data_IF_459759813676
#
_entry.id   IF_459759813676
#
_cell.length_a   1.000
_cell.length_b   1.000
_cell.length_c   1.000
_cell.angle_alpha   90.00
_cell.angle_beta   90.00
_cell.angle_gamma   90.00
#
_symmetry.space_group_name_H-M   'P 1'
#
loop_
_entity.id
_entity.type
_entity.pdbx_description
1 polymer ?
#
# COMPACT_ATOMS: atom_id res chain seq x y z
N UNK A 1 -26.89 15.43 -26.36
CA UNK A 1 -26.53 14.49 -26.07
C UNK A 1 -24.89 14.64 -25.74
N UNK A 2 -25.00 15.05 -23.96
CA UNK A 2 -23.36 14.47 -23.91
C UNK A 2 -23.37 12.90 -24.15
N UNK A 3 -22.52 12.73 -24.56
CA UNK A 3 -22.44 11.19 -25.06
C UNK A 3 -22.94 10.19 -23.92
N UNK A 4 -24.16 9.64 -24.17
CA UNK A 4 -23.88 8.46 -22.91
C UNK A 4 -22.76 7.48 -22.76
N UNK A 5 -22.44 7.37 -23.82
CA UNK A 5 -20.67 6.70 -24.24
C UNK A 5 -19.77 7.12 -23.51
N UNK A 6 -20.03 8.25 -23.20
CA UNK A 6 -19.04 9.40 -22.40
C UNK A 6 -19.05 9.16 -20.72
N UNK A 7 -19.81 9.21 -20.28
CA UNK A 7 -20.39 8.53 -19.32
C UNK A 7 -20.13 7.39 -18.34
N UNK A 8 -20.29 6.56 -19.74
CA UNK A 8 -20.21 5.28 -19.39
C UNK A 8 -18.59 5.25 -19.41
N UNK A 9 -17.91 5.73 -20.51
CA UNK A 9 -16.36 5.51 -20.00
C UNK A 9 -15.60 5.96 -19.20
N UNK A 10 -16.13 7.11 -18.59
CA UNK A 10 -15.31 8.45 -17.36
C UNK A 10 -15.99 7.29 -16.24
N UNK A 11 -16.96 6.21 -16.33
CA UNK A 11 -17.19 5.53 -14.82
C UNK A 11 -16.18 4.32 -14.76
N UNK A 12 -16.27 3.93 -16.26
CA UNK A 12 -15.13 2.74 -16.70
C UNK A 12 -13.58 2.77 -15.87
N UNK A 13 -13.25 4.31 -16.49
CA UNK A 13 -12.30 4.73 -15.95
C UNK A 13 -11.77 4.65 -14.29
N UNK A 14 -13.12 5.78 -14.35
CA UNK A 14 -12.68 5.79 -12.28
C UNK A 14 -12.72 3.85 -11.56
N UNK A 15 -13.82 3.03 -12.41
CA UNK A 15 -13.65 2.09 -11.20
C UNK A 15 -12.96 1.08 -11.37
N UNK A 16 -11.86 1.41 -12.90
CA UNK A 16 -10.54 0.98 -13.05
C UNK A 16 -9.24 1.28 -12.17
N UNK A 17 -8.86 2.76 -11.85
CA UNK A 17 -8.39 3.34 -11.10
C UNK A 17 -8.23 3.20 -9.66
N UNK A 18 -9.66 3.10 -9.41
CA UNK A 18 -9.30 3.14 -8.45
C UNK A 18 -9.64 2.01 -7.06
N UNK A 19 -9.67 0.50 -8.39
CA UNK A 19 -9.50 -0.71 -8.06
C UNK A 19 -8.25 -0.92 -8.16
N UNK A 20 -7.22 -0.38 -8.89
CA UNK A 20 -5.90 -0.68 -8.88
C UNK A 20 -5.75 -0.47 -7.63
N UNK A 21 -5.81 1.00 -7.10
CA UNK A 21 -5.46 1.87 -6.48
C UNK A 21 -5.53 1.19 -5.07
N UNK A 22 -6.42 0.76 -5.03
CA UNK A 22 -6.97 -0.13 -3.64
C UNK A 22 -6.29 -1.63 -3.34
N UNK A 23 -5.64 -1.94 -4.18
CA UNK A 23 -4.70 -2.96 -4.06
C UNK A 23 -3.93 -3.08 -3.14
N UNK A 24 -3.27 -1.37 -3.30
CA UNK A 24 -1.99 -1.10 -2.51
C UNK A 24 -1.97 -0.28 -1.48
N UNK A 25 -3.65 0.50 -1.32
CA UNK A 25 -3.47 0.71 0.20
C UNK A 25 -4.06 0.14 1.35
N UNK A 26 -4.83 -0.87 0.91
CA UNK A 26 -5.14 -2.08 2.60
C UNK A 26 -3.23 -2.25 2.93
N UNK A 27 -2.52 -2.78 1.60
CA UNK A 27 -1.55 -3.49 2.04
C UNK A 27 -0.31 -2.53 2.75
N UNK A 28 -0.38 -1.14 2.73
CA UNK A 28 0.53 -0.25 2.81
C UNK A 28 -0.17 0.35 4.31
N UNK A 29 -1.22 0.46 4.63
CA UNK A 29 -2.27 0.18 5.90
C UNK A 29 -1.55 -0.91 7.33
N UNK A 30 -2.01 -1.89 6.47
CA UNK A 30 -1.72 -3.19 7.36
C UNK A 30 0.16 -3.59 7.61
N UNK A 31 0.69 -3.03 6.37
CA UNK A 31 2.16 -3.34 6.87
C UNK A 31 2.56 -2.53 7.60
N UNK A 32 1.95 -1.11 7.38
CA UNK A 32 2.99 0.10 8.34
C UNK A 32 2.77 0.05 9.91
N UNK A 33 1.62 -0.80 10.25
CA UNK A 33 1.63 -1.51 11.65
C UNK A 33 2.47 -2.54 12.10
N UNK A 34 2.35 -3.33 11.08
CA UNK A 34 3.29 -4.28 11.33
C UNK A 34 4.66 -4.18 11.47
N UNK A 35 5.21 -3.85 10.44
CA UNK A 35 6.68 -2.83 10.98
C UNK A 35 7.00 -1.78 11.73
N UNK A 36 5.80 -1.22 12.34
CA UNK A 36 5.51 -0.30 13.80
C UNK A 36 6.16 -1.58 14.76
N UNK A 37 5.52 -2.49 14.80
CA UNK A 37 5.30 -3.97 16.28
C UNK A 37 6.34 -4.33 16.00
N UNK A 38 6.90 -4.69 14.71
CA UNK A 38 8.60 -5.50 14.79
C UNK A 38 9.53 -4.35 15.04
N UNK A 39 9.65 -3.39 15.06
CA UNK A 39 10.47 -2.50 15.74
C UNK A 39 10.54 -1.92 16.68
N UNK A 40 8.89 -2.02 17.20
CA UNK A 40 9.33 -2.02 19.07
C UNK A 40 9.33 -3.25 19.38
N UNK A 41 9.05 -4.41 19.11
CA UNK A 41 10.04 -5.41 19.37
C UNK A 41 11.17 -5.73 19.42
N UNK A 42 11.78 -4.91 18.48
CA UNK A 42 13.51 -5.19 18.39
C UNK A 42 13.58 -3.86 19.61
N UNK A 43 13.02 -3.12 19.77
CA UNK A 43 13.85 -1.44 20.38
C UNK A 43 13.47 -2.15 21.97
N UNK A 44 12.84 -3.32 22.12
CA UNK A 44 12.20 -3.46 23.82
C UNK A 44 13.23 -5.04 24.08
N UNK A 45 13.58 -5.52 23.08
CA UNK A 45 13.99 -7.84 22.91
C UNK A 45 15.67 -7.25 22.82
N UNK A 46 15.59 -5.90 21.91
CA UNK A 46 17.25 -6.47 21.32
C UNK A 46 17.81 -7.44 20.24
N UNK A 47 16.65 -8.41 20.42
CA UNK A 47 16.59 -9.48 19.32
C UNK A 47 17.12 -8.76 17.88
N UNK A 48 18.00 -8.83 17.39
CA UNK A 48 18.70 -8.85 16.33
C UNK A 48 17.92 -9.35 14.66
N UNK A 49 16.98 -10.04 15.21
CA UNK A 49 16.19 -10.51 14.13
C UNK A 49 14.43 -10.42 13.51
N UNK A 50 14.50 -9.15 14.51
CA UNK A 50 12.95 -8.55 14.66
C UNK A 50 13.51 -7.05 13.59
N UNK A 51 14.88 -6.51 13.85
CA UNK A 51 15.52 -5.32 12.94
C UNK A 51 15.80 -5.70 11.45
N UNK A 52 15.81 -7.32 11.48
CA UNK A 52 16.24 -7.74 10.17
C UNK A 52 14.79 -8.08 9.22
N UNK A 53 13.54 -8.28 10.27
CA UNK A 53 12.44 -8.19 9.43
C UNK A 53 11.77 -6.94 9.08
N UNK A 54 11.95 -5.95 9.99
CA UNK A 54 11.71 -4.85 9.71
C UNK A 54 11.96 -4.40 8.72
N UNK A 55 13.73 -4.12 8.55
CA UNK A 55 14.13 -3.97 7.03
C UNK A 55 13.33 -4.24 5.71
N UNK A 56 13.69 -5.86 6.06
CA UNK A 56 12.67 -6.79 4.59
C UNK A 56 11.70 -6.53 4.70
N UNK A 57 10.68 -6.61 5.77
CA UNK A 57 9.15 -6.06 5.11
C UNK A 57 9.27 -4.14 4.81
N UNK A 58 10.40 -3.58 5.17
CA UNK A 58 9.88 -2.12 4.75
C UNK A 58 10.54 -2.00 3.32
N UNK A 59 11.13 -2.91 2.90
CA UNK A 59 11.76 -2.72 1.21
C UNK A 59 10.26 -2.97 0.73
N UNK A 60 9.50 -4.09 0.81
CA UNK A 60 8.35 -3.88 0.28
C UNK A 60 7.05 -3.46 0.48
N UNK A 61 7.02 -3.02 1.86
CA UNK A 61 6.03 -1.79 2.10
C UNK A 61 6.81 -0.54 1.41
N UNK A 62 7.93 -0.10 0.98
CA UNK A 62 8.62 0.98 0.27
C UNK A 62 7.91 0.62 -1.31
N UNK A 63 7.94 -0.61 -1.95
CA UNK A 63 7.68 -0.97 -3.53
C UNK A 63 6.27 -0.78 -3.36
N UNK A 64 5.52 -1.03 -2.47
CA UNK A 64 3.28 -0.97 -2.55
C UNK A 64 3.25 0.42 -2.34
N UNK A 65 4.19 1.30 -1.47
CA UNK A 65 4.15 2.42 -1.31
C UNK A 65 4.06 3.02 -2.39
N UNK A 66 4.91 3.16 -3.01
CA UNK A 66 5.42 3.79 -4.15
C UNK A 66 4.75 3.99 -5.52
N UNK A 67 4.16 2.48 -5.68
CA UNK A 67 2.66 1.95 -6.62
C UNK A 67 1.24 2.92 -6.24
N UNK A 68 1.15 2.93 -4.69
CA UNK A 68 -0.08 3.42 -4.24
C UNK A 68 0.06 5.30 -4.44
N UNK A 69 1.28 5.50 -4.07
CA UNK A 69 1.08 6.93 -4.47
C UNK A 69 0.93 7.11 -5.92
N UNK A 70 1.24 6.37 -7.05
CA UNK A 70 1.64 6.77 -8.46
C UNK A 70 0.09 6.51 -8.93
N UNK A 71 -0.76 5.50 -7.96
CA UNK A 71 -1.94 5.06 -8.85
C UNK A 71 -3.18 6.59 -8.17
N UNK A 72 -2.82 6.66 -7.01
CA UNK A 72 -3.97 7.88 -6.12
C UNK A 72 -3.50 9.22 -6.68
#
# INVERSE_FOLDING_TARGET
>A
MADVLLVDLSRLQFALTALYHFLFVPLTLGLSILIAMMETVYVMTRRTIWRDMTKFWGVLFGINFALGVATG
#
